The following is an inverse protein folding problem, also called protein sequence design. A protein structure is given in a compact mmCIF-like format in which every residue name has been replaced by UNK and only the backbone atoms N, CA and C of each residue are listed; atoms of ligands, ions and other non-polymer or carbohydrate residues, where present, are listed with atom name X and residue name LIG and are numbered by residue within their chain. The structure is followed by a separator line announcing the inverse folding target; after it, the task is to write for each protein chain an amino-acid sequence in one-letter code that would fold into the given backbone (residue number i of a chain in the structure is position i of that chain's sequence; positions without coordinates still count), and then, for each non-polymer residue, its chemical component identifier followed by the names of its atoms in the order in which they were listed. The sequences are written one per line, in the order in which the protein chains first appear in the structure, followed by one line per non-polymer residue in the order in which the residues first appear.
data_IF_113926946914
#
_entry.id   IF_113926946914
#
_cell.length_a   1.000
_cell.length_b   1.000
_cell.length_c   1.000
_cell.angle_alpha   90.00
_cell.angle_beta   90.00
_cell.angle_gamma   90.00
#
_symmetry.space_group_name_H-M   'P 1'
#
loop_
_entity.id
_entity.type
_entity.pdbx_description
1 polymer ?
#
# COMPACT_ATOMS: atom_id res chain seq x y z
N UNK A 1 14.30 28.04 40.71
CA UNK A 1 14.77 27.00 39.10
C UNK A 1 13.62 27.55 38.56
N UNK A 2 13.47 28.44 37.61
CA UNK A 2 12.43 28.91 36.97
C UNK A 2 11.54 27.63 36.20
N UNK A 3 10.14 27.00 36.71
CA UNK A 3 9.19 26.44 35.86
C UNK A 3 8.94 27.14 34.74
N UNK A 4 9.40 25.96 34.38
CA UNK A 4 9.02 26.14 32.26
C UNK A 4 7.65 25.79 32.26
N UNK A 5 6.50 26.62 32.91
CA UNK A 5 5.26 26.93 32.51
C UNK A 5 5.39 26.25 30.90
N UNK A 6 4.70 25.37 30.51
CA UNK A 6 4.19 24.94 28.90
C UNK A 6 5.04 23.94 28.60
N UNK A 7 6.41 23.38 29.10
CA UNK A 7 6.97 22.13 28.95
C UNK A 7 6.30 20.82 28.96
N UNK A 8 5.76 20.08 28.23
CA UNK A 8 5.17 18.92 28.17
C UNK A 8 5.81 18.30 29.37
N UNK A 9 5.48 17.40 30.27
CA UNK A 9 6.01 16.71 30.89
C UNK A 9 6.38 14.89 29.88
N UNK A 10 7.33 14.77 30.63
CA UNK A 10 8.14 13.65 29.30
C UNK A 10 7.44 12.28 29.73
N UNK A 11 6.20 12.02 30.59
CA UNK A 11 5.48 11.18 30.67
C UNK A 11 4.27 10.93 29.39
N UNK A 12 3.60 12.51 28.82
CA UNK A 12 3.06 13.03 28.14
C UNK A 12 4.04 12.98 26.40
N UNK A 13 5.53 13.02 26.86
CA UNK A 13 5.87 13.04 25.32
C UNK A 13 6.65 11.30 24.84
N UNK A 14 6.33 10.78 26.06
CA UNK A 14 6.59 9.53 25.76
C UNK A 14 5.73 8.57 25.43
N UNK A 15 4.23 9.10 25.74
CA UNK A 15 3.12 8.45 25.51
C UNK A 15 2.93 8.63 23.73
N UNK A 16 3.30 9.48 23.26
CA UNK A 16 3.21 10.15 21.70
C UNK A 16 3.86 9.14 21.06
N UNK A 17 4.77 8.32 21.54
CA UNK A 17 5.38 7.25 20.68
C UNK A 17 4.84 5.80 20.74
N UNK A 18 3.66 5.70 21.85
CA UNK A 18 2.79 4.65 21.87
C UNK A 18 1.57 5.02 21.33
N UNK A 19 1.69 5.93 20.65
CA UNK A 19 0.38 6.21 20.14
C UNK A 19 -0.52 5.47 18.88
N UNK A 20 -1.60 4.83 19.35
CA UNK A 20 -2.44 3.78 18.74
C UNK A 20 -2.16 4.09 16.89
N UNK A 21 -2.13 5.22 16.69
CA UNK A 21 -1.82 5.82 15.18
C UNK A 21 -0.12 5.26 14.49
N UNK A 22 0.69 5.48 15.75
CA UNK A 22 2.16 5.28 15.50
C UNK A 22 1.99 3.51 15.71
N UNK A 23 1.68 2.89 16.25
CA UNK A 23 1.37 1.37 16.64
C UNK A 23 0.53 0.95 14.97
N UNK A 24 -0.43 1.32 14.55
CA UNK A 24 -1.00 0.70 13.59
C UNK A 24 0.15 0.83 12.17
N UNK A 25 0.93 2.41 12.62
CA UNK A 25 2.11 1.79 11.32
C UNK A 25 3.45 1.45 11.49
N UNK A 26 3.45 1.14 12.61
CA UNK A 26 4.38 0.09 13.12
C UNK A 26 4.33 -1.05 12.32
N UNK A 27 2.96 -1.74 12.55
CA UNK A 27 2.73 -2.86 12.08
C UNK A 27 2.59 -3.03 10.64
N UNK A 28 1.67 -2.18 10.00
CA UNK A 28 1.69 -1.91 8.75
C UNK A 28 2.70 -1.90 7.74
N UNK A 29 3.86 -1.17 8.06
CA UNK A 29 5.48 -1.29 7.40
C UNK A 29 5.95 -2.53 7.78
N UNK A 30 5.92 -3.25 9.28
CA UNK A 30 6.80 -4.43 9.67
C UNK A 30 5.76 -5.73 8.50
N UNK A 31 4.63 -5.58 8.56
CA UNK A 31 3.74 -6.19 7.39
C UNK A 31 4.27 -6.02 5.79
N UNK A 32 4.48 -4.93 5.52
CA UNK A 32 4.72 -4.24 4.29
C UNK A 32 6.52 -4.74 3.82
N UNK A 33 7.15 -4.49 4.72
CA UNK A 33 8.38 -5.09 4.84
C UNK A 33 8.99 -6.70 4.11
N UNK A 34 7.77 -7.04 5.43
CA UNK A 34 7.94 -8.83 5.39
C UNK A 34 7.70 -9.26 3.80
N UNK A 35 6.44 -8.67 3.65
CA UNK A 35 6.00 -9.43 1.96
C UNK A 35 6.94 -8.88 0.97
N UNK A 36 7.59 -7.65 1.29
CA UNK A 36 8.94 -7.64 -0.29
C UNK A 36 9.90 -8.18 0.10
N UNK A 37 10.11 -8.24 1.55
CA UNK A 37 11.38 -9.64 1.39
C UNK A 37 11.14 -11.16 1.37
N UNK A 38 10.01 -11.61 1.62
CA UNK A 38 9.28 -12.52 0.77
C UNK A 38 8.81 -12.94 -0.15
N UNK A 39 8.31 -11.69 -1.12
CA UNK A 39 8.56 -11.92 -2.52
C UNK A 39 7.41 -11.99 -2.96
N UNK A 40 6.10 -12.10 -1.91
CA UNK A 40 4.68 -11.94 -1.84
C UNK A 40 3.94 -10.48 -2.74
N UNK A 41 4.76 -9.79 -2.62
CA UNK A 41 4.39 -8.29 -3.53
C UNK A 41 4.93 -8.36 -4.94
N UNK A 42 5.72 -8.93 -5.34
CA UNK A 42 6.39 -9.51 -6.95
C UNK A 42 4.76 -11.02 -7.14
N UNK A 43 4.97 -11.80 -6.17
CA UNK A 43 4.00 -12.75 -6.38
C UNK A 43 2.82 -12.25 -6.85
N UNK A 44 2.20 -11.42 -6.35
CA UNK A 44 0.43 -10.84 -6.39
C UNK A 44 0.94 -9.72 -7.58
N UNK A 45 1.76 -9.25 -7.94
CA UNK A 45 1.63 -8.03 -8.81
C UNK A 45 1.73 -8.72 -10.34
N UNK A 46 2.58 -10.17 -10.45
CA UNK A 46 2.38 -10.58 -11.57
C UNK A 46 0.91 -11.23 -11.48
N UNK A 47 0.54 -12.02 -10.84
CA UNK A 47 -0.73 -12.40 -10.74
C UNK A 47 -2.15 -11.71 -11.30
N UNK A 48 -2.08 -9.76 -10.26
CA UNK A 48 -2.84 -9.45 -10.87
C UNK A 48 -2.99 -8.50 -12.04
N UNK A 49 -1.79 -8.27 -12.81
CA UNK A 49 -1.22 -8.23 -13.81
C UNK A 49 -1.83 -8.72 -15.11
N UNK A 50 -1.43 -10.15 -14.56
CA UNK A 50 -1.97 -10.94 -15.88
C UNK A 50 -3.38 -10.86 -16.57
N UNK A 51 -4.30 -10.90 -16.50
CA UNK A 51 -5.50 -10.27 -16.70
C UNK A 51 -5.75 -9.31 -17.50
N UNK A 52 -4.70 -8.47 -17.76
CA UNK A 52 -4.96 -7.16 -18.75
C UNK A 52 -4.10 -6.90 -19.81
N UNK A 53 -3.57 -8.51 -20.05
CA UNK A 53 -3.33 -8.89 -21.05
C UNK A 53 -2.07 -7.88 -21.63
N UNK A 54 -1.88 -7.80 -22.93
CA UNK A 54 -0.94 -7.24 -24.12
C UNK A 54 -0.94 -5.55 -24.74
N UNK A 55 -2.68 -5.31 -24.24
CA UNK A 55 -3.06 -4.09 -25.01
C UNK A 55 -2.32 -2.75 -23.87
N UNK A 56 -1.98 -1.81 -24.41
CA UNK A 56 -1.42 -0.88 -24.07
C UNK A 56 -2.03 -0.20 -23.20
N UNK A 57 -3.55 0.25 -23.61
CA UNK A 57 -4.58 1.00 -22.73
C UNK A 57 -5.22 -0.04 -21.70
N UNK A 58 -4.94 -1.62 -21.22
CA UNK A 58 -5.64 -2.03 -20.85
C UNK A 58 -3.87 -2.29 -19.46
N UNK A 59 -2.90 -2.44 -19.79
CA UNK A 59 -1.75 -2.65 -19.35
C UNK A 59 -1.58 -1.77 -18.40
N UNK A 60 -2.04 -0.06 -18.98
CA UNK A 60 -2.21 1.01 -18.45
C UNK A 60 -3.01 0.91 -16.93
N UNK A 61 -4.15 0.67 -17.28
CA UNK A 61 -5.17 0.32 -16.51
C UNK A 61 -4.72 -0.60 -15.05
N UNK A 62 -4.14 -1.76 -15.91
CA UNK A 62 -3.52 -3.12 -14.78
C UNK A 62 -2.40 -2.60 -13.96
N UNK A 63 -1.59 -1.48 -13.89
CA UNK A 63 -0.86 -0.89 -13.71
C UNK A 63 -1.24 0.17 -12.36
N UNK A 64 -2.43 1.06 -12.85
CA UNK A 64 -3.15 2.06 -11.81
C UNK A 64 -3.54 0.99 -10.73
N UNK A 65 -4.53 0.14 -11.54
CA UNK A 65 -5.09 -0.83 -10.38
C UNK A 65 -4.55 -1.55 -9.14
N UNK A 66 -3.05 -1.98 -9.91
CA UNK A 66 -2.19 -3.08 -8.95
C UNK A 66 -1.39 -2.20 -7.97
N UNK A 67 -1.25 -0.72 -8.89
CA UNK A 67 -0.42 0.00 -7.58
C UNK A 67 -1.25 0.35 -7.05
N UNK A 68 -2.61 0.87 -7.12
CA UNK A 68 -3.35 1.18 -6.19
C UNK A 68 -3.42 0.38 -4.96
N UNK A 69 -3.75 -0.65 -5.35
CA UNK A 69 -4.13 -1.72 -4.16
C UNK A 69 -2.65 -1.85 -3.42
N UNK A 70 -1.18 -1.95 -3.80
CA UNK A 70 -0.62 -2.11 -2.79
C UNK A 70 -0.01 -0.95 -2.72
N UNK A 71 -0.95 0.14 -2.68
CA UNK A 71 -0.22 1.55 -1.53
C UNK A 71 -1.52 1.70 -0.75
N UNK A 72 -2.27 1.01 -1.17
CA UNK A 72 -3.31 0.76 0.46
C UNK A 72 -2.65 0.08 1.61
N UNK A 73 -1.55 -0.91 1.18
CA UNK A 73 -1.27 -1.30 2.50
C UNK A 73 0.51 -1.38 2.73
N UNK A 74 0.84 -0.59 1.85
CA UNK A 74 2.13 0.07 2.09
C UNK A 74 2.73 1.50 1.57
N UNK A 75 3.67 2.29 2.18
CA UNK A 75 3.98 3.20 1.90
C UNK A 75 3.86 3.87 0.09
N UNK A 76 3.52 4.57 -0.20
CA UNK A 76 3.08 4.92 -1.53
C UNK A 76 4.91 5.24 -2.29
N UNK A 77 5.59 5.57 -1.23
CA UNK A 77 7.20 5.67 -1.75
C UNK A 77 7.65 4.00 -2.07
N UNK A 78 7.26 3.32 -0.98
CA UNK A 78 7.87 1.82 -1.09
C UNK A 78 7.11 1.24 -2.17
N UNK A 79 5.69 1.45 -2.78
CA UNK A 79 5.24 0.92 -3.59
C UNK A 79 6.03 1.61 -4.96
N UNK A 80 5.66 2.50 -5.38
CA UNK A 80 6.46 3.36 -6.18
C UNK A 80 7.72 3.03 -6.71
N UNK A 81 8.73 2.69 -5.38
CA UNK A 81 10.02 2.27 -5.78
C UNK A 81 9.82 0.64 -6.53
N UNK A 82 8.86 -0.16 -6.00
CA UNK A 82 8.79 -1.19 -6.01
C UNK A 82 8.29 -1.39 -7.43
N UNK A 83 7.16 -0.75 -7.84
CA UNK A 83 6.91 -0.92 -9.24
C UNK A 83 7.21 0.07 -10.22
N UNK A 84 8.26 0.80 -10.04
CA UNK A 84 9.55 1.17 -11.00
C UNK A 84 10.41 -0.02 -11.07
N UNK A 85 10.41 -0.69 -10.79
CA UNK A 85 11.63 -2.23 -11.13
C UNK A 85 11.19 -3.10 -11.97
N UNK A 86 9.82 -2.88 -11.79
CA UNK A 86 9.28 -3.72 -12.85
C UNK A 86 8.67 -2.70 -14.14
N UNK A 87 8.19 -1.84 -14.01
CA UNK A 87 7.90 -1.36 -15.16
C UNK A 87 9.20 -0.29 -16.19
N UNK A 88 10.41 -0.30 -15.85
CA UNK A 88 11.37 0.19 -16.11
C UNK A 88 12.02 -0.63 -17.18
N UNK A 89 11.90 -2.07 -17.78
CA UNK A 89 12.27 -2.80 -18.38
C UNK A 89 10.91 -2.91 -19.67
N UNK A 90 9.76 -2.18 -18.98
CA UNK A 90 8.78 -2.40 -20.07
C UNK A 90 9.15 -1.24 -20.96
N UNK A 91 8.92 0.30 -19.81
CA UNK A 91 9.98 1.23 -20.63
C UNK A 91 10.37 1.63 -21.74
N UNK A 92 11.64 0.28 -21.25
CA UNK A 92 13.08 0.27 -22.62
C UNK A 92 12.56 -0.53 -23.55
N UNK A 93 11.06 -0.81 -23.65
CA UNK A 93 11.27 -1.47 -25.14
C UNK A 93 10.11 0.00 -25.69
N UNK A 94 9.76 0.35 -25.34
CA UNK A 94 9.13 1.55 -26.15
C UNK A 94 9.84 2.53 -27.43
N UNK A 95 9.64 2.35 -28.47
CA UNK A 95 10.08 3.48 -29.48
C UNK A 95 10.00 4.93 -29.39
N UNK A 96 11.19 5.39 -29.68
CA UNK A 96 11.21 6.50 -29.38
C UNK A 96 10.35 7.63 -30.03
N UNK A 97 10.08 8.24 -28.85
CA UNK A 97 8.56 9.57 -29.48
C UNK A 97 7.57 8.54 -28.90
N UNK A 98 7.23 7.45 -28.74
CA UNK A 98 6.10 7.21 -28.04
C UNK A 98 5.67 7.58 -26.33
N UNK A 99 4.73 8.50 -26.59
CA UNK A 99 3.84 9.94 -25.71
C UNK A 99 3.33 8.47 -24.37
N UNK A 100 2.99 7.38 -24.84
CA UNK A 100 2.93 6.45 -23.88
C UNK A 100 3.42 5.73 -22.90
N UNK A 101 5.02 6.34 -23.31
CA UNK A 101 5.96 5.90 -22.25
C UNK A 101 5.51 6.53 -20.69
N UNK A 102 5.61 8.00 -21.54
CA UNK A 102 4.96 8.71 -20.16
C UNK A 102 4.08 8.31 -19.58
N UNK A 103 2.75 8.52 -19.58
CA UNK A 103 1.58 7.86 -19.38
C UNK A 103 2.13 6.66 -18.52
N UNK A 104 2.83 5.35 -18.74
CA UNK A 104 2.99 4.02 -17.64
C UNK A 104 4.30 4.80 -16.72
N UNK A 105 4.95 5.96 -16.91
CA UNK A 105 5.66 6.72 -16.03
C UNK A 105 4.77 6.68 -14.76
N UNK A 106 3.84 7.96 -15.19
CA UNK A 106 3.13 8.74 -14.29
C UNK A 106 1.93 7.90 -13.66
N UNK A 107 1.71 6.49 -13.90
CA UNK A 107 0.84 5.66 -13.36
C UNK A 107 1.15 5.62 -11.87
N UNK A 108 2.95 5.23 -11.92
CA UNK A 108 3.33 4.46 -10.76
C UNK A 108 2.71 6.07 -9.72
N UNK A 109 3.39 7.45 -9.85
CA UNK A 109 2.93 8.25 -8.90
C UNK A 109 1.54 8.56 -8.62
N UNK A 110 1.01 9.01 -9.63
CA UNK A 110 -0.50 8.84 -9.69
C UNK A 110 -1.25 8.03 -9.22
N UNK A 111 -0.82 6.57 -9.08
CA UNK A 111 -2.11 5.60 -8.75
C UNK A 111 -1.53 5.16 -7.20
N UNK A 112 -0.19 5.61 -7.43
CA UNK A 112 0.00 5.20 -5.55
C UNK A 112 -0.33 6.24 -4.81
N UNK A 113 -0.46 7.40 -4.97
CA UNK A 113 -1.36 8.75 -4.38
C UNK A 113 -2.89 8.52 -4.20
N UNK A 114 -3.29 7.98 -5.47
CA UNK A 114 -5.09 7.79 -5.21
C UNK A 114 -5.09 6.38 -4.45
N UNK A 115 -4.21 5.21 -4.40
CA UNK A 115 -4.69 4.33 -3.78
C UNK A 115 -4.34 4.00 -1.81
N UNK A 116 -2.95 5.11 -2.09
CA UNK A 116 -2.88 5.37 -0.85
C UNK A 116 -4.42 5.88 0.31
N UNK A 117 -5.24 6.43 -0.43
CA UNK A 117 -6.64 6.89 0.62
C UNK A 117 -7.72 5.75 0.63
N UNK A 118 -7.28 4.61 -0.05
CA UNK A 118 -8.43 3.50 0.51
C UNK A 118 -8.13 3.02 1.45
N UNK A 119 -7.28 3.37 2.38
CA UNK A 119 -7.30 2.42 3.44
C UNK A 119 -6.62 3.45 4.88
N UNK A 120 -6.56 2.79 6.26
CA UNK A 120 -6.20 4.28 7.19
C UNK A 120 -4.53 4.31 7.06
N UNK A 121 -4.58 2.84 6.76
CA UNK A 121 -3.04 2.58 6.52
C UNK A 121 -1.75 3.37 5.41
N UNK A 122 -3.04 3.15 3.93
CA UNK A 122 -2.15 3.43 2.95
C UNK A 122 -1.21 4.89 3.28
N UNK A 123 -1.88 5.84 3.93
CA UNK A 123 -0.92 6.79 4.02
C UNK A 123 -1.19 8.04 5.53
N UNK A 124 0.20 8.07 5.84
CA UNK A 124 -0.34 8.93 7.39
C UNK A 124 -0.99 9.79 7.77
N UNK A 125 -1.80 10.56 7.09
CA UNK A 125 -2.84 11.54 7.13
C UNK A 125 -4.22 10.87 6.93
N UNK A 126 -4.18 10.04 6.67
CA UNK A 126 -5.99 9.35 6.93
C UNK A 126 -5.17 8.75 8.11
N UNK A 127 -4.53 8.05 9.28
CA UNK A 127 -4.60 7.87 10.12
C UNK A 127 -4.71 8.85 11.51
N UNK A 128 -3.82 9.89 10.70
CA UNK A 128 -4.24 11.08 11.75
C UNK A 128 -5.56 11.94 11.69
N UNK A 129 -6.29 12.43 10.17
CA UNK A 129 -7.62 12.22 10.46
C UNK A 129 -8.41 11.14 10.98
N UNK A 130 -8.39 9.93 11.61
CA UNK A 130 -9.11 9.20 11.64
C UNK A 130 -8.81 9.77 13.62
N UNK A 131 -7.86 9.64 13.70
CA UNK A 131 -6.97 10.08 15.66
C UNK A 131 -7.85 11.40 15.65
N UNK A 132 -7.43 12.38 14.51
CA UNK A 132 -8.45 13.96 15.36
C UNK A 132 -9.90 13.64 15.49
N UNK A 133 -10.50 12.73 14.72
CA UNK A 133 -12.13 12.64 14.61
C UNK A 133 -12.41 12.01 15.99
N UNK A 134 -11.70 11.25 16.49
CA UNK A 134 -11.78 10.49 17.65
C UNK A 134 -11.57 11.94 18.63
N UNK A 135 -10.80 12.29 19.03
CA UNK A 135 -9.64 13.24 19.57
C UNK A 135 -10.75 14.29 20.13
N UNK A 136 -10.75 15.09 19.15
CA UNK A 136 -12.34 16.31 19.21
C UNK A 136 -13.76 16.32 18.75
N UNK A 137 -14.01 15.09 18.41
CA UNK A 137 -15.33 14.92 17.73
C UNK A 137 -15.87 13.10 18.56
N UNK A 138 -15.14 13.01 19.18
CA UNK A 138 -15.54 11.57 19.49
C UNK A 138 -16.10 10.67 18.72
N UNK A 139 -16.19 11.01 17.47
CA UNK A 139 -16.64 9.35 16.16
C UNK A 139 -15.11 8.89 15.91
N UNK A 140 -15.75 7.81 16.29
CA UNK A 140 -14.42 6.78 16.04
C UNK A 140 -14.87 5.93 14.34
N UNK A 141 -13.79 6.06 13.60
CA UNK A 141 -14.00 5.17 12.49
C UNK A 141 -13.57 4.31 12.18
N UNK A 142 -13.49 2.70 11.83
CA UNK A 142 -12.98 1.66 11.59
C UNK A 142 -12.39 1.78 10.58
N UNK A 143 -11.44 0.66 10.48
CA UNK A 143 -10.85 0.46 9.05
C UNK A 143 -11.24 0.41 8.01
N UNK A 144 -12.53 -0.83 8.26
CA UNK A 144 -13.48 -1.63 7.12
C UNK A 144 -14.47 -0.39 6.88
N UNK A 145 -14.81 0.64 7.89
CA UNK A 145 -15.95 1.90 7.54
C UNK A 145 -15.50 2.66 6.33
N UNK A 146 -13.75 3.18 7.09
CA UNK A 146 -12.87 3.76 6.06
C UNK A 146 -12.69 3.60 4.74
N UNK A 147 -12.79 1.88 4.68
CA UNK A 147 -12.07 1.12 3.37
C UNK A 147 -13.73 1.02 2.52
N UNK A 148 -14.69 1.03 3.31
CA UNK A 148 -16.05 0.68 2.37
C UNK A 148 -16.79 2.52 2.11
N UNK A 149 -16.10 3.53 2.25
CA UNK A 149 -16.57 4.69 1.83
C UNK A 149 -15.39 5.36 0.65
N UNK A 150 -14.22 4.94 0.76
CA UNK A 150 -12.57 5.31 0.07
C UNK A 150 -12.75 4.41 -0.78
N UNK A 151 -12.59 3.41 -1.08
CA UNK A 151 -12.44 2.18 -2.07
C UNK A 151 -12.88 2.70 -3.29
N UNK A 152 -14.44 2.72 -3.14
CA UNK A 152 -15.00 3.31 -4.92
C UNK A 152 -14.66 4.71 -4.76
N UNK A 153 -14.00 5.79 -4.12
CA UNK A 153 -13.79 6.33 -4.50
C UNK A 153 -12.58 6.45 -5.20
N UNK A 154 -11.76 5.84 -4.88
CA UNK A 154 -10.83 5.32 -5.40
C UNK A 154 -10.47 4.77 -6.96
N UNK A 155 -11.42 3.99 -6.87
CA UNK A 155 -11.91 3.31 -8.34
C UNK A 155 -12.36 4.05 -9.24
N UNK A 156 -13.00 5.34 -8.84
CA UNK A 156 -13.19 6.61 -9.54
C UNK A 156 -12.30 7.18 -9.96
N UNK A 157 -11.47 7.84 -9.21
CA UNK A 157 -9.98 8.26 -9.41
C UNK A 157 -9.30 7.44 -10.37
N UNK A 158 -9.18 6.06 -10.09
CA UNK A 158 -8.00 5.47 -10.94
C UNK A 158 -8.78 5.59 -12.44
N UNK A 159 -10.05 5.30 -12.60
CA UNK A 159 -10.54 5.41 -13.95
C UNK A 159 -10.51 6.85 -14.77
N UNK A 160 -10.61 8.02 -13.95
CA UNK A 160 -10.11 9.42 -14.30
C UNK A 160 -8.76 9.15 -14.77
N UNK A 161 -7.73 8.94 -14.12
CA UNK A 161 -6.57 8.86 -14.19
C UNK A 161 -6.61 8.06 -15.61
N UNK A 162 -7.20 6.56 -15.58
CA UNK A 162 -6.70 5.79 -16.79
C UNK A 162 -6.87 6.62 -17.94
N UNK A 163 -8.01 7.69 -18.47
CA UNK A 163 -8.51 8.09 -19.22
C UNK A 163 -7.97 9.56 -19.56
N UNK A 164 -7.34 10.58 -18.17
CA UNK A 164 -6.25 11.96 -18.62
C UNK A 164 -5.53 11.17 -18.78
N UNK A 165 -4.59 9.95 -18.60
CA UNK A 165 -3.10 9.82 -19.24
C UNK A 165 -3.30 9.04 -20.66
N UNK A 166 -4.66 8.74 -20.77
CA UNK A 166 -4.61 7.91 -22.44
C UNK A 166 -4.61 9.09 -23.07
N UNK A 167 -5.41 10.25 -22.74
CA UNK A 167 -5.78 11.91 -23.72
C UNK A 167 -4.29 12.68 -23.48
N UNK A 168 -4.09 12.50 -22.65
CA UNK A 168 -3.00 13.32 -22.34
C UNK A 168 -1.63 12.76 -23.45
N UNK A 169 -0.92 11.64 -23.08
CA UNK A 169 -0.36 10.52 -23.76
C UNK A 169 -0.72 9.53 -24.44
N UNK A 170 -0.99 9.46 -25.62
CA UNK A 170 -1.44 8.69 -26.25
C UNK A 170 -0.45 8.02 -26.66
N UNK A 171 -0.80 6.38 -26.83
CA UNK A 171 -0.12 5.36 -27.38
C UNK A 171 -0.03 5.18 -28.62
N UNK A 172 1.01 4.94 -29.56
CA UNK A 172 1.87 4.88 -30.69
C UNK A 172 1.91 3.08 -30.90
N UNK A 173 2.64 2.38 -29.39
CA UNK A 173 2.77 1.24 -29.47
C UNK A 173 1.10 0.35 -29.60
N UNK A 174 1.14 -0.98 -30.33
CA UNK A 174 -0.20 -1.54 -30.68
C UNK A 174 0.02 -2.53 -29.49
N UNK A 175 1.28 -2.91 -29.06
CA UNK A 175 1.52 -4.18 -28.04
C UNK A 175 2.60 -4.21 -27.26
N UNK A 176 2.17 -4.40 -25.87
CA UNK A 176 3.18 -4.45 -25.07
C UNK A 176 3.19 -5.68 -23.93
N UNK A 177 4.65 -6.39 -23.92
CA UNK A 177 4.89 -7.45 -23.34
C UNK A 177 5.20 -7.11 -22.08
N UNK A 178 4.37 -7.74 -21.01
CA UNK A 178 4.33 -7.19 -19.76
C UNK A 178 5.22 -8.20 -18.91
N UNK A 179 6.84 -8.61 -19.32
CA UNK A 179 7.21 -9.62 -18.40
C UNK A 179 7.78 -9.19 -17.13
N UNK A 180 6.94 -9.37 -15.93
CA UNK A 180 7.44 -9.65 -14.64
C UNK A 180 8.00 -10.83 -14.08
N UNK A 181 9.32 -10.40 -13.87
CA UNK A 181 9.75 -11.61 -13.38
C UNK A 181 9.43 -12.52 -12.20
N UNK A 182 9.91 -13.57 -12.04
CA UNK A 182 9.15 -14.43 -11.47
C UNK A 182 9.67 -14.24 -9.91
N UNK A 183 8.93 -14.71 -9.09
CA UNK A 183 10.04 -14.65 -7.53
C UNK A 183 10.85 -15.62 -7.31
N UNK A 184 12.44 -15.06 -7.75
CA UNK A 184 13.37 -16.27 -7.61
C UNK A 184 13.90 -16.37 -5.86
N UNK A 185 12.99 -15.97 -4.80
CA UNK A 185 13.60 -16.14 -3.53
C UNK A 185 13.10 -17.69 -3.29
N UNK A 186 13.55 -18.30 -2.55
CA UNK A 186 13.16 -19.79 -1.91
C UNK A 186 12.22 -19.62 -1.15
N UNK A 187 10.93 -20.59 -1.54
CA UNK A 187 9.54 -20.89 -0.85
C UNK A 187 10.15 -20.92 0.30
N UNK A 188 10.36 -21.02 1.90
CA UNK A 188 10.50 -21.95 3.12
C UNK A 188 9.00 -21.24 3.58
N UNK A 189 9.13 -21.96 4.98
CA UNK A 189 8.16 -22.19 5.89
C UNK A 189 7.82 -20.80 6.28
N UNK A 190 8.60 -20.04 6.23
CA UNK A 190 8.78 -18.19 6.89
C UNK A 190 7.80 -17.53 5.75
N UNK A 191 8.33 -18.27 4.69
CA UNK A 191 7.11 -17.45 3.44
C UNK A 191 5.83 -17.50 3.72
N UNK A 192 5.23 -19.16 3.89
CA UNK A 192 4.19 -19.81 4.10
C UNK A 192 3.47 -18.78 5.43
N UNK A 193 4.58 -19.04 6.57
CA UNK A 193 4.09 -17.88 7.89
C UNK A 193 3.74 -16.29 6.78
N UNK A 194 4.90 -15.46 6.64
CA UNK A 194 5.03 -14.67 6.20
C UNK A 194 3.35 -14.18 5.32
N UNK A 195 3.22 -14.81 4.38
CA UNK A 195 1.80 -14.92 3.54
C UNK A 195 0.64 -15.19 4.47
N UNK A 196 0.40 -16.25 5.32
CA UNK A 196 -0.66 -16.02 6.31
C UNK A 196 -1.18 -15.23 7.07
N UNK A 197 0.14 -14.17 7.88
CA UNK A 197 0.00 -13.33 8.36
C UNK A 197 -0.37 -12.24 8.24
N UNK A 198 -0.30 -12.25 6.72
CA UNK A 198 -0.51 -10.73 5.87
C UNK A 198 -2.24 -10.90 5.74
N UNK A 199 -2.63 -12.08 5.05
CA UNK A 199 -3.82 -12.58 5.16
C UNK A 199 -4.56 -12.47 5.96
N UNK A 200 -4.42 -12.60 7.22
CA UNK A 200 -5.16 -12.87 8.62
C UNK A 200 -5.28 -11.48 9.22
N UNK A 201 -4.25 -10.80 9.06
CA UNK A 201 -3.90 -9.37 9.33
C UNK A 201 -5.06 -8.21 8.43
N UNK A 202 -5.13 -8.57 7.00
CA UNK A 202 -5.92 -7.65 6.08
C UNK A 202 -7.26 -8.46 6.59
N UNK A 203 -7.43 -10.00 6.91
CA UNK A 203 -9.01 -10.36 6.93
C UNK A 203 -9.35 -9.80 8.94
N UNK A 204 -8.49 -9.40 9.29
CA UNK A 204 -9.06 -8.75 10.90
C UNK A 204 -9.56 -7.19 10.97
N UNK A 205 -8.50 -6.53 9.73
CA UNK A 205 -8.73 -5.41 9.45
C UNK A 205 -10.13 -5.28 8.68
N UNK A 206 -10.49 -5.90 7.86
CA UNK A 206 -12.38 -5.90 7.29
C UNK A 206 -13.31 -6.19 8.27
N UNK A 207 -12.62 -6.98 9.19
CA UNK A 207 -13.39 -7.80 10.35
C UNK A 207 -13.82 -6.75 11.73
N UNK A 208 -13.48 -5.68 11.49
CA UNK A 208 -13.20 -4.84 13.04
C UNK A 208 -14.25 -4.65 13.59
N UNK A 209 -15.39 -4.59 13.00
CA UNK A 209 -16.94 -3.96 12.76
C UNK A 209 -17.62 -5.23 13.34
N UNK A 210 -17.09 -6.39 13.19
CA UNK A 210 -18.00 -7.11 13.50
C UNK A 210 -17.02 -8.15 14.82
N UNK A 211 -15.61 -8.41 14.78
CA UNK A 211 -14.84 -8.95 15.86
C UNK A 211 -14.75 -7.92 17.09
N UNK A 212 -14.95 -6.59 17.25
CA UNK A 212 -14.36 -5.24 17.98
C UNK A 212 -13.41 -5.06 18.42
N UNK A 213 -12.13 -6.32 17.54
CA UNK A 213 -10.97 -6.14 17.31
C UNK A 213 -10.19 -4.64 17.01
N UNK A 214 -10.04 -3.48 17.82
CA UNK A 214 -9.26 -2.53 16.96
C UNK A 214 -8.42 -2.78 15.80
N UNK A 215 -8.54 -2.18 15.06
CA UNK A 215 -7.17 -2.06 13.82
C UNK A 215 -5.74 -1.66 14.87
N UNK A 216 -5.84 -1.30 15.55
CA UNK A 216 -4.37 -0.93 16.40
C UNK A 216 -3.66 -1.98 17.10
N UNK A 217 -5.03 -2.76 17.73
CA UNK A 217 -4.38 -4.28 18.21
C UNK A 217 -3.95 -4.95 16.95
N UNK A 218 -4.82 -5.04 16.00
CA UNK A 218 -4.37 -6.02 15.16
C UNK A 218 -3.33 -5.39 14.68
N UNK A 219 -2.64 -4.28 14.21
CA UNK A 219 -1.76 -4.33 13.60
C UNK A 219 -0.12 -4.43 14.44
N UNK A 220 -0.69 -5.06 15.54
CA UNK A 220 0.79 -5.63 16.52
C UNK A 220 1.00 -6.97 16.13
N UNK A 221 -0.15 -7.69 15.79
CA UNK A 221 0.09 -9.25 15.58
C UNK A 221 1.00 -9.40 14.30
N UNK A 222 1.60 -8.64 12.95
CA UNK A 222 2.74 -8.97 12.30
C UNK A 222 4.11 -8.79 12.84
N UNK A 223 4.09 -7.93 13.98
CA UNK A 223 5.29 -7.67 14.32
C UNK A 223 5.63 -8.46 15.19
N UNK A 224 4.66 -8.78 16.39
CA UNK A 224 4.70 -10.05 17.78
C UNK A 224 5.31 -11.07 16.70
N UNK A 225 4.36 -11.46 15.99
CA UNK A 225 4.95 -12.99 14.94
C UNK A 225 6.43 -13.05 14.30
N UNK A 226 6.90 -11.57 13.77
CA UNK A 226 7.72 -11.82 12.74
C UNK A 226 8.56 -11.58 14.08
N UNK A 227 8.74 -11.04 15.06
CA UNK A 227 9.69 -10.87 15.84
C UNK A 227 9.85 -12.46 16.23
N UNK A 228 8.97 -12.98 17.18
CA UNK A 228 9.17 -14.22 17.71
C UNK A 228 9.50 -15.48 17.08
N UNK A 229 9.13 -15.46 15.91
CA UNK A 229 9.68 -16.21 14.84
C UNK A 229 11.03 -16.55 14.20
N UNK A 230 11.68 -15.41 14.72
CA UNK A 230 12.96 -14.82 14.11
C UNK A 230 12.79 -14.56 12.39
N UNK A 231 11.92 -13.78 11.92
CA UNK A 231 11.51 -13.91 10.69
C UNK A 231 12.19 -12.35 9.99
N UNK A 232 12.27 -11.26 10.71
CA UNK A 232 13.28 -10.40 10.78
C UNK A 232 14.85 -10.92 9.94
N UNK A 233 15.24 -12.05 10.99
CA UNK A 233 16.73 -12.21 10.57
C UNK A 233 16.82 -12.15 9.34
N UNK A 234 18.67 -12.16 8.86
CA UNK A 234 18.79 -12.03 7.75
C UNK A 234 18.49 -13.06 7.10
#
# INVERSE_FOLDING_TARGET
GAKLEGIMNYTKIMSAFADPVVMLFLGGFSLAIMAQKYGLDVTLARVLLKPFGTNPKMVLLGFLVVIALFSMFMSNTATAAMMLAFLAPILATFPEGDKGKIALALSIPVSANIGGIGTTIGTPPNGTAVSNLETYFGMSISFGEWAIHMIPFVLIMILVAWVVLQVMFPFSTKKLEVNIPKNDKPTTWRTYLVWATFAVTILLWATESLTGISSNIVALIPLAVFVCTGTFDK
#
